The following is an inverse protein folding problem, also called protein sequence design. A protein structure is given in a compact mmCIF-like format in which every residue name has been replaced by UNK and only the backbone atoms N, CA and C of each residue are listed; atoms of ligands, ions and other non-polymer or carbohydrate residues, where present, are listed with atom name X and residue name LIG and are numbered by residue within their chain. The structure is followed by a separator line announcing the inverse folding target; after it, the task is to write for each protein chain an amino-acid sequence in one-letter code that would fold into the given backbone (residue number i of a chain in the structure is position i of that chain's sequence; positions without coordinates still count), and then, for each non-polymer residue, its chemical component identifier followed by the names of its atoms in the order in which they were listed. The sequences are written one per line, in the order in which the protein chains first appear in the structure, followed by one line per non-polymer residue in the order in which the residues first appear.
data_IF_986551789835
#
_entry.id   IF_986551789835
#
_cell.length_a   1.000
_cell.length_b   1.000
_cell.length_c   1.000
_cell.angle_alpha   90.00
_cell.angle_beta   90.00
_cell.angle_gamma   90.00
#
_symmetry.space_group_name_H-M   'P 1'
#
loop_
_entity.id
_entity.type
_entity.pdbx_description
1 polymer ?
#
# COMPACT_ATOMS: atom_id res chain seq x y z
N UNK A 1 -2.12 -7.91 -11.29
CA UNK A 1 -2.26 -6.65 -10.73
C UNK A 1 -2.12 -5.69 -11.32
N UNK A 2 -3.11 -4.80 -12.51
CA UNK A 2 -2.80 -3.93 -13.35
C UNK A 2 -2.65 -2.94 -13.01
N UNK A 3 -1.58 -1.82 -13.33
CA UNK A 3 -1.39 -0.47 -12.72
C UNK A 3 -3.02 0.48 -12.58
N UNK A 4 -4.03 -0.01 -13.40
CA UNK A 4 -5.14 0.92 -12.79
C UNK A 4 -5.54 0.47 -11.53
N UNK A 5 -5.80 -1.20 -11.37
CA UNK A 5 -6.03 -1.10 -9.85
C UNK A 5 -5.02 -0.88 -8.77
N UNK A 6 -4.08 -0.53 -9.02
CA UNK A 6 -3.24 -0.19 -8.19
C UNK A 6 -3.17 1.06 -7.90
N UNK A 7 -3.01 2.09 -8.76
CA UNK A 7 -3.95 3.56 -8.85
C UNK A 7 -5.63 3.69 -8.17
N UNK A 8 -5.95 2.43 -8.14
CA UNK A 8 -7.54 2.37 -7.30
C UNK A 8 -6.73 2.16 -5.38
N UNK A 9 -6.08 1.14 -5.25
CA UNK A 9 -5.83 0.73 -4.04
C UNK A 9 -5.12 1.96 -3.82
N UNK A 10 -3.85 2.63 -4.31
CA UNK A 10 -3.13 3.80 -3.89
C UNK A 10 -4.14 5.02 -3.47
N UNK A 11 -5.00 5.52 -3.95
CA UNK A 11 -6.33 6.00 -3.78
C UNK A 11 -6.72 6.23 -2.87
N UNK A 12 -6.78 5.01 -2.11
CA UNK A 12 -7.57 4.78 -1.00
C UNK A 12 -6.54 5.31 0.45
N UNK A 13 -5.28 4.23 0.02
CA UNK A 13 -4.16 4.23 1.12
C UNK A 13 -3.91 6.04 1.50
N UNK A 14 -3.82 6.39 0.26
CA UNK A 14 -3.28 8.29 0.53
C UNK A 14 -4.61 8.64 1.21
N UNK A 15 -5.70 8.42 1.09
CA UNK A 15 -6.76 8.79 2.13
C UNK A 15 -6.29 8.78 3.86
N UNK A 16 -6.17 7.74 3.66
CA UNK A 16 -5.69 7.53 5.65
C UNK A 16 -4.46 7.69 6.00
N UNK A 17 -3.41 7.86 4.51
CA UNK A 17 -1.77 8.11 5.26
C UNK A 17 -1.49 8.70 4.02
N UNK A 18 -1.77 10.34 4.22
CA UNK A 18 -1.33 11.08 3.61
C UNK A 18 0.45 11.13 2.80
N UNK A 19 0.97 10.53 3.64
CA UNK A 19 2.53 10.85 3.83
C UNK A 19 2.87 9.88 2.73
N UNK A 20 1.90 9.03 1.72
CA UNK A 20 2.07 7.89 0.90
C UNK A 20 1.64 8.24 -0.50
N UNK A 21 1.11 9.69 -0.90
CA UNK A 21 1.22 10.34 -1.88
C UNK A 21 2.21 10.85 -2.46
N UNK A 22 1.81 10.07 -3.84
CA UNK A 22 3.45 9.70 -5.10
C UNK A 22 4.28 8.99 -4.58
N UNK A 23 3.89 8.32 -3.57
CA UNK A 23 4.74 6.53 -3.52
C UNK A 23 4.54 5.43 -3.90
N UNK A 24 4.93 4.94 -4.95
CA UNK A 24 4.74 3.84 -5.72
C UNK A 24 5.11 2.34 -4.96
N UNK A 25 3.79 1.40 -5.09
CA UNK A 25 4.13 0.50 -3.96
C UNK A 25 5.09 -0.27 -4.25
N UNK A 26 5.56 -1.20 -3.66
CA UNK A 26 5.91 -2.59 -4.47
C UNK A 26 4.99 -3.49 -4.59
N UNK A 27 4.64 -4.14 -5.59
CA UNK A 27 3.45 -5.15 -5.77
C UNK A 27 3.95 -6.64 -5.50
N UNK A 28 3.55 -7.54 -4.86
CA UNK A 28 3.90 -9.10 -5.11
C UNK A 28 2.66 -9.50 -5.16
N UNK A 29 2.91 -11.11 -5.75
CA UNK A 29 1.25 -11.94 -5.60
C UNK A 29 1.60 -12.52 -4.35
N UNK A 30 1.10 -12.98 -3.48
CA UNK A 30 0.86 -13.47 -2.11
C UNK A 30 0.54 -15.38 -2.73
N UNK A 31 1.55 -16.18 -2.60
CA UNK A 31 1.30 -17.27 -2.64
C UNK A 31 0.34 -18.07 -1.78
N UNK A 32 -0.69 -18.14 -2.21
CA UNK A 32 -2.36 -19.18 -1.40
C UNK A 32 -2.99 -19.11 -2.44
N UNK A 33 -4.00 -19.81 -3.24
CA UNK A 33 -4.98 -19.66 -4.05
C UNK A 33 -4.79 -19.78 -5.35
N UNK A 34 -4.83 -20.59 -6.00
CA UNK A 34 -4.96 -20.13 -7.76
C UNK A 34 -6.21 -20.00 -8.55
N UNK A 35 -6.89 -20.09 -7.40
CA UNK A 35 -8.70 -19.43 -7.41
C UNK A 35 -8.94 -17.83 -6.76
N UNK A 36 -8.14 -17.40 -5.83
CA UNK A 36 -8.22 -16.35 -5.42
C UNK A 36 -6.95 -15.62 -5.24
N UNK A 37 -6.39 -14.89 -6.19
CA UNK A 37 -5.29 -14.54 -6.62
C UNK A 37 -4.92 -13.10 -5.62
N UNK A 38 -4.22 -13.05 -4.45
CA UNK A 38 -4.24 -12.21 -3.25
C UNK A 38 -2.96 -11.04 -3.90
N UNK A 39 -2.58 -9.67 -3.90
CA UNK A 39 -1.74 -8.87 -3.80
C UNK A 39 -1.01 -8.36 -2.62
N UNK A 40 -0.03 -8.48 -2.27
CA UNK A 40 0.41 -7.55 -1.33
C UNK A 40 1.30 -6.16 -1.67
N UNK A 41 0.74 -5.45 -1.23
CA UNK A 41 1.40 -3.92 -2.06
C UNK A 41 2.12 -3.33 -0.69
N UNK A 42 3.19 -2.85 -0.96
CA UNK A 42 4.23 -2.41 0.05
C UNK A 42 4.50 -0.47 -0.06
N UNK A 43 3.99 0.00 0.52
CA UNK A 43 4.35 1.44 0.48
C UNK A 43 5.18 1.55 1.47
N UNK A 44 6.24 2.70 0.91
CA UNK A 44 7.72 2.64 2.10
C UNK A 44 7.62 4.56 1.86
N UNK A 45 7.11 5.30 2.76
CA UNK A 45 6.48 6.82 2.78
C UNK A 45 7.42 7.69 4.05
N UNK A 46 7.86 8.85 3.61
CA UNK A 46 8.51 9.28 5.00
C UNK A 46 7.60 10.89 4.80
N UNK A 47 7.63 11.08 6.36
CA UNK A 47 7.06 11.92 6.50
C UNK A 47 8.11 13.27 6.86
N UNK A 48 7.70 14.84 7.46
CA UNK A 48 8.68 15.34 7.88
C UNK A 48 7.80 16.16 8.99
N UNK A 49 8.54 16.22 10.25
CA UNK A 49 7.91 16.51 11.42
C UNK A 49 8.77 17.38 12.15
N UNK A 50 8.08 18.26 12.42
CA UNK A 50 8.45 19.69 13.42
C UNK A 50 9.89 19.73 14.27
N UNK A 51 10.64 20.25 13.85
CA UNK A 51 12.10 20.02 14.01
C UNK A 51 12.84 18.97 13.95
N UNK A 52 12.98 19.25 12.09
CA UNK A 52 13.86 18.74 11.27
C UNK A 52 13.93 16.76 11.87
N UNK A 53 12.94 16.13 12.46
CA UNK A 53 12.88 14.98 12.33
C UNK A 53 12.35 14.65 11.17
N UNK A 54 12.26 12.94 10.77
CA UNK A 54 12.01 12.22 9.75
C UNK A 54 10.60 10.71 10.51
N UNK A 55 9.97 10.65 10.05
CA UNK A 55 9.03 9.46 10.71
C UNK A 55 8.70 8.70 9.14
N UNK A 56 9.31 7.66 9.50
CA UNK A 56 9.74 6.45 8.77
C UNK A 56 8.46 5.88 8.47
N UNK A 57 7.12 5.68 7.24
CA UNK A 57 6.05 4.83 7.71
C UNK A 57 6.28 3.68 6.82
N UNK A 58 5.96 2.19 6.35
CA UNK A 58 5.81 1.28 6.21
C UNK A 58 4.00 0.81 5.94
N UNK A 59 3.46 0.99 4.86
CA UNK A 59 1.86 0.62 4.29
C UNK A 59 2.26 -1.06 4.35
N UNK A 60 1.41 -1.58 4.62
CA UNK A 60 1.33 -3.08 3.38
C UNK A 60 -0.15 -3.20 3.45
N UNK A 61 -0.92 -3.83 2.20
CA UNK A 61 -2.02 -3.61 1.95
C UNK A 61 -2.25 -4.87 1.03
N UNK A 62 -3.00 -5.62 1.66
CA UNK A 62 -3.66 -7.55 0.99
C UNK A 62 -4.68 -6.75 0.20
N UNK A 63 -5.05 -6.98 -1.15
CA UNK A 63 -6.02 -6.96 -2.05
C UNK A 63 -6.33 -7.92 -2.53
N UNK A 64 -7.36 -8.07 -3.40
CA UNK A 64 -7.71 -8.91 -4.46
C UNK A 64 -7.63 -8.78 -5.63
N UNK A 65 -7.66 -9.18 -6.62
CA UNK A 65 -7.54 -8.94 -7.93
C UNK A 65 -8.47 -8.30 -8.73
N UNK A 66 -9.41 -7.50 -8.12
CA UNK A 66 -10.08 -6.73 -8.28
C UNK A 66 -9.68 -5.13 -7.45
N UNK A 67 -9.03 -5.39 -6.75
CA UNK A 67 -8.09 -4.25 -5.77
C UNK A 67 -9.46 -3.73 -4.77
N UNK A 68 -9.90 -4.73 -4.42
CA UNK A 68 -10.39 -4.49 -3.01
C UNK A 68 -9.55 -4.78 -2.21
N UNK A 69 -9.50 -3.70 -1.02
CA UNK A 69 -8.98 -4.06 0.60
C UNK A 69 -9.02 -4.93 0.96
N UNK A 70 -8.21 -6.34 1.32
CA UNK A 70 -8.69 -7.18 2.66
C UNK A 70 -8.13 -6.89 3.85
N UNK A 71 -6.90 -6.80 3.52
CA UNK A 71 -6.68 -6.23 5.24
C UNK A 71 -5.15 -4.86 4.57
N UNK A 72 -5.63 -4.23 5.99
CA UNK A 72 -3.75 -3.57 5.84
C UNK A 72 -3.32 -3.61 7.53
N UNK A 73 -1.99 -3.12 6.89
CA UNK A 73 -0.76 -3.24 8.06
C UNK A 73 0.08 -2.13 8.34
N UNK A 74 0.70 -1.40 9.35
CA UNK A 74 1.54 -0.60 9.17
C UNK A 74 2.69 -0.89 10.47
N UNK A 75 3.98 -0.64 9.99
CA UNK A 75 4.77 -0.31 10.94
C UNK A 75 5.64 1.22 11.06
N UNK A 76 6.13 1.41 12.01
CA UNK A 76 6.76 2.26 12.08
C UNK A 76 8.33 2.39 12.00
#
# INVERSE_FOLDING_TARGET
MTDELVSKVSRQVTKTFPEMRGVRPTVKRETGGDDDPRYLLTYKGKADLPGGKTLSRIVRVVADDRGRIIRISTSR
#
